data_IF_157774564957
#
_entry.id   IF_157774564957
#
_cell.length_a   1.000
_cell.length_b   1.000
_cell.length_c   1.000
_cell.angle_alpha   90.00
_cell.angle_beta   90.00
_cell.angle_gamma   90.00
#
_symmetry.space_group_name_H-M   'P 1'
#
loop_
_entity.id
_entity.type
_entity.pdbx_description
1 polymer ?
#
# COMPACT_ATOMS: atom_id res chain seq x y z
N UNK A 1 17.60 3.05 -21.08
CA UNK A 1 16.73 2.73 -22.52
C UNK A 1 15.78 1.44 -22.54
N UNK A 2 15.69 0.82 -20.86
CA UNK A 2 14.88 -0.38 -20.62
C UNK A 2 13.31 0.61 -19.95
N UNK A 3 13.61 1.30 -19.20
CA UNK A 3 12.41 1.90 -18.64
C UNK A 3 11.23 2.90 -19.71
N UNK A 4 11.89 3.40 -20.39
CA UNK A 4 10.97 3.84 -21.07
C UNK A 4 9.98 3.45 -22.46
N UNK A 5 11.20 1.92 -22.27
CA UNK A 5 9.91 1.20 -23.49
C UNK A 5 9.35 0.45 -22.62
N UNK A 6 9.48 -0.09 -21.59
CA UNK A 6 8.79 -0.43 -20.50
C UNK A 6 7.23 0.28 -20.69
N UNK A 7 7.70 1.39 -19.99
CA UNK A 7 6.47 2.58 -20.18
C UNK A 7 5.47 2.56 -20.99
N UNK A 8 6.36 2.67 -22.47
CA UNK A 8 5.32 2.55 -23.11
C UNK A 8 4.68 1.62 -23.92
N UNK A 9 5.13 0.01 -22.95
CA UNK A 9 4.40 -1.12 -23.79
C UNK A 9 3.49 -1.28 -22.62
N UNK A 10 3.73 -0.93 -21.34
CA UNK A 10 2.52 -1.18 -20.21
C UNK A 10 1.23 0.39 -20.05
N UNK A 11 1.99 1.08 -20.55
CA UNK A 11 1.16 2.33 -20.55
C UNK A 11 -0.62 2.34 -20.06
N UNK A 12 -1.24 1.41 -21.09
CA UNK A 12 -2.17 0.65 -20.91
C UNK A 12 -2.82 0.18 -19.58
N UNK A 13 -2.34 -0.65 -18.49
CA UNK A 13 -1.93 -1.58 -17.49
C UNK A 13 -1.72 -0.80 -16.28
N UNK A 14 -0.24 0.58 -16.23
CA UNK A 14 0.25 1.17 -15.15
C UNK A 14 -0.89 1.99 -15.12
N UNK A 15 -1.02 1.87 -13.79
CA UNK A 15 -1.87 2.77 -13.43
C UNK A 15 -1.43 3.57 -11.51
N UNK A 16 -1.15 4.82 -12.10
CA UNK A 16 -0.62 5.43 -10.75
C UNK A 16 -1.79 5.97 -10.13
N UNK A 17 -2.34 6.03 -9.23
CA UNK A 17 -2.94 6.39 -7.96
C UNK A 17 -2.37 7.21 -6.93
N UNK A 18 -3.03 8.19 -6.94
CA UNK A 18 -2.08 9.37 -5.85
C UNK A 18 -3.01 9.80 -4.70
N UNK A 19 -3.42 8.47 -3.90
CA UNK A 19 -3.76 8.13 -2.69
C UNK A 19 -3.34 9.39 -1.36
N UNK A 20 -4.44 9.82 -0.93
CA UNK A 20 -4.27 10.82 0.29
C UNK A 20 -4.43 10.34 2.21
N UNK A 21 -4.17 10.96 2.95
CA UNK A 21 -4.33 10.49 4.01
C UNK A 21 -5.83 9.99 4.18
N UNK A 22 -6.41 9.27 4.93
CA UNK A 22 -7.85 8.78 4.75
C UNK A 22 -8.38 7.71 4.01
N UNK A 23 -7.95 7.72 2.47
CA UNK A 23 -8.17 7.17 1.46
C UNK A 23 -8.35 6.05 2.14
N UNK A 24 -9.31 5.34 1.58
CA UNK A 24 -9.50 3.34 1.62
C UNK A 24 -8.74 2.47 0.57
N UNK A 25 -8.19 1.81 0.79
CA UNK A 25 -7.02 1.10 -0.38
C UNK A 25 -7.62 -0.58 -0.16
N UNK A 26 -7.39 -1.71 -1.13
CA UNK A 26 -6.74 -2.76 -0.97
C UNK A 26 -5.10 -2.75 -1.27
N UNK A 27 -4.69 -4.15 -0.64
CA UNK A 27 -3.44 -4.43 -1.04
C UNK A 27 -3.82 -5.54 -1.82
N UNK A 28 -2.79 -5.93 -2.73
CA UNK A 28 -2.22 -6.50 -3.89
C UNK A 28 -1.53 -8.04 -2.88
N UNK A 29 -2.09 -9.46 -2.85
CA UNK A 29 -1.37 -9.70 -2.14
C UNK A 29 -0.12 -10.72 -3.28
N UNK A 30 0.66 -9.92 -3.53
CA UNK A 30 1.68 -10.89 -4.52
C UNK A 30 2.26 -11.93 -4.14
N UNK A 31 2.43 -12.47 -2.51
CA UNK A 31 2.90 -13.77 -2.31
C UNK A 31 2.40 -14.65 -2.54
N UNK A 32 1.31 -14.66 -2.40
CA UNK A 32 -0.22 -15.91 -2.98
C UNK A 32 -0.27 -15.74 -4.61
N UNK A 33 -0.44 -14.75 -5.17
CA UNK A 33 -0.39 -14.75 -6.62
C UNK A 33 0.98 -15.08 -7.23
N UNK A 34 2.33 -15.64 -6.54
CA UNK A 34 2.78 -16.17 -7.48
C UNK A 34 2.94 -18.09 -6.73
N UNK A 35 2.36 -18.54 -5.67
CA UNK A 35 1.78 -19.49 -4.89
C UNK A 35 1.03 -21.03 -5.49
N UNK A 36 1.33 -22.15 -5.78
CA UNK A 36 0.15 -23.40 -6.28
C UNK A 36 -0.99 -23.28 -6.01
N UNK A 37 -1.26 -22.52 -4.25
CA UNK A 37 -2.62 -22.65 -3.66
C UNK A 37 -3.14 -21.69 -4.31
N UNK A 38 -2.98 -20.38 -4.62
CA UNK A 38 -3.49 -19.47 -5.15
C UNK A 38 -5.15 -19.44 -5.14
N UNK A 39 -5.56 -20.09 -5.43
CA UNK A 39 -7.17 -20.14 -5.94
C UNK A 39 -7.71 -20.19 -4.55
N UNK A 40 -7.56 -20.80 -3.51
CA UNK A 40 -7.84 -21.34 -2.00
C UNK A 40 -7.17 -19.84 -0.74
N UNK A 41 -6.60 -18.57 -1.76
CA UNK A 41 -6.36 -17.62 -0.80
C UNK A 41 -7.02 -16.38 -1.55
N UNK A 42 -7.01 -15.54 -0.55
CA UNK A 42 -7.47 -13.87 -0.53
C UNK A 42 -6.35 -13.47 -1.74
N UNK A 43 -7.05 -12.83 -2.74
CA UNK A 43 -6.46 -12.02 -3.73
C UNK A 43 -5.71 -10.62 -3.20
N UNK A 44 -7.04 -9.96 -2.39
CA UNK A 44 -7.04 -8.62 -2.01
C UNK A 44 -7.21 -8.36 -0.79
N UNK A 45 -5.77 -7.96 0.38
CA UNK A 45 -6.05 -7.79 1.76
C UNK A 45 -6.94 -6.63 2.02
N UNK A 46 -8.02 -6.83 2.61
CA UNK A 46 -8.78 -5.89 3.72
C UNK A 46 -9.53 -4.50 2.83
N UNK A 47 -10.17 -3.38 3.13
CA UNK A 47 -10.14 -2.17 3.36
C UNK A 47 -8.80 -1.94 4.35
N UNK A 48 -7.91 -0.95 3.99
CA UNK A 48 -6.75 -0.19 4.95
C UNK A 48 -6.99 1.41 4.18
N UNK A 49 -6.22 1.74 5.28
CA UNK A 49 -6.13 3.24 5.24
C UNK A 49 -4.66 3.77 5.02
N UNK A 50 -5.03 4.59 4.24
CA UNK A 50 -3.62 5.47 3.90
C UNK A 50 -3.18 6.35 4.76
N UNK A 51 -1.68 6.26 5.37
CA UNK A 51 -1.58 7.59 6.34
C UNK A 51 -0.66 8.47 5.47
N UNK A 52 0.07 7.97 5.15
CA UNK A 52 1.13 8.63 3.64
C UNK A 52 2.13 8.01 3.04
N UNK A 53 3.28 8.51 2.41
CA UNK A 53 4.11 8.29 1.50
C UNK A 53 5.17 8.72 2.07
N UNK A 54 6.36 7.48 1.90
CA UNK A 54 7.52 7.59 1.87
C UNK A 54 8.18 8.30 0.92
N UNK A 55 9.52 8.37 1.19
CA UNK A 55 10.68 8.84 0.03
C UNK A 55 10.94 7.93 -0.93
N UNK A 56 10.69 6.53 -1.07
CA UNK A 56 10.74 6.37 -1.84
C UNK A 56 9.38 5.51 -3.16
N UNK A 57 8.24 6.57 -2.41
CA UNK A 57 7.02 6.28 -3.03
C UNK A 57 6.07 4.90 -2.64
N UNK A 58 6.66 4.19 -1.81
CA UNK A 58 5.55 3.27 -1.14
C UNK A 58 4.85 3.84 -0.55
N UNK A 59 3.51 3.01 0.00
CA UNK A 59 1.99 3.99 1.15
C UNK A 59 2.81 2.92 2.40
N UNK A 60 2.80 3.95 3.12
CA UNK A 60 2.31 3.63 4.60
C UNK A 60 1.07 3.91 5.00
N UNK A 61 0.62 2.34 5.31
CA UNK A 61 -0.79 1.68 5.85
C UNK A 61 -1.26 1.74 6.83
N UNK A 62 -2.71 1.44 7.24
CA UNK A 62 -2.81 1.36 8.69
C UNK A 62 -4.52 0.44 9.05
N UNK A 63 -4.17 -0.66 9.27
CA UNK A 63 -6.05 -1.09 9.61
C UNK A 63 -6.17 -0.39 10.10
N UNK A 64 -8.26 -0.59 9.74
CA UNK A 64 -9.21 0.48 10.54
C UNK A 64 -8.62 0.39 11.83
N UNK A 65 -8.50 -0.13 12.98
CA UNK A 65 -8.60 -0.09 14.16
C UNK A 65 -7.17 0.33 14.52
N UNK A 66 -6.39 1.29 14.29
CA UNK A 66 -5.19 2.15 14.42
C UNK A 66 -3.51 0.93 13.95
N UNK A 67 -3.71 0.00 13.29
CA UNK A 67 -2.63 -0.59 13.82
C UNK A 67 -1.77 -0.66 12.13
N UNK A 68 -0.58 -0.26 12.41
CA UNK A 68 0.13 0.34 11.26
C UNK A 68 0.93 -1.12 10.83
N UNK A 69 1.21 -1.07 9.65
CA UNK A 69 1.51 -2.30 8.78
C UNK A 69 3.54 -1.29 9.40
N UNK A 70 4.02 -2.47 9.94
CA UNK A 70 5.50 -2.46 10.00
C UNK A 70 6.33 -1.48 8.52
N UNK A 71 6.11 -2.34 8.18
CA UNK A 71 6.67 -1.80 6.43
C UNK A 71 5.65 -0.97 5.64
N UNK A 72 6.66 0.04 5.03
CA UNK A 72 5.38 0.45 3.53
C UNK A 72 5.31 -0.17 2.46
N UNK A 73 4.19 -0.36 1.90
CA UNK A 73 3.57 -1.22 0.99
C UNK A 73 3.73 -0.35 -0.26
N UNK A 74 3.81 -0.98 -1.49
CA UNK A 74 5.02 -0.90 -2.70
C UNK A 74 3.48 0.12 -3.68
N UNK A 75 3.72 1.14 -4.34
CA UNK A 75 2.69 2.08 -4.92
C UNK A 75 1.81 1.12 -6.04
N UNK A 76 2.66 -0.23 -6.80
CA UNK A 76 1.70 -0.88 -7.51
C UNK A 76 1.20 -1.81 -6.84
N UNK A 77 1.14 -2.25 -5.64
CA UNK A 77 0.50 -3.19 -4.71
C UNK A 77 -1.36 -2.42 -4.47
N UNK A 78 -0.54 -1.24 -4.47
CA UNK A 78 -2.19 -0.51 -3.25
C UNK A 78 -3.15 -0.26 -4.69
N UNK A 79 -4.31 -0.46 -4.14
CA UNK A 79 -5.59 -0.42 -4.91
C UNK A 79 -6.65 0.36 -4.31
N UNK A 80 -7.89 1.53 -5.29
CA UNK A 80 -8.76 2.00 -4.46
C UNK A 80 -9.58 1.08 -3.95
N UNK A 81 -10.20 1.06 -2.45
CA UNK A 81 -11.13 0.43 -1.98
C UNK A 81 -12.18 1.15 -2.67
N UNK A 82 -13.56 0.86 -3.33
CA UNK A 82 -14.65 1.41 -3.55
C UNK A 82 -15.49 1.41 -2.13
N UNK A 83 -15.41 1.61 -0.94
CA UNK A 83 -16.77 1.60 -0.12
C UNK A 83 -17.99 1.85 -0.86
N UNK A 84 -19.07 1.21 -0.07
CA UNK A 84 -20.35 1.64 -0.55
C UNK A 84 -21.28 2.50 0.37
N UNK A 85 -20.69 2.63 1.35
CA UNK A 85 -20.90 3.76 2.16
C UNK A 85 -20.00 4.57 2.83
N UNK A 86 -19.93 5.79 3.31
CA UNK A 86 -18.97 6.66 3.91
C UNK A 86 -18.69 5.97 5.58
N UNK A 87 -17.38 5.67 5.90
CA UNK A 87 -17.20 5.37 7.24
C UNK A 87 -16.17 6.91 7.60
N UNK A 88 -16.75 7.29 8.87
CA UNK A 88 -16.11 8.62 9.55
C UNK A 88 -14.84 7.93 10.04
N UNK A 89 -13.72 8.58 10.32
CA UNK A 89 -12.54 8.30 10.71
C UNK A 89 -12.16 8.82 11.80
N UNK A 90 -11.81 8.29 12.96
CA UNK A 90 -11.31 9.28 14.12
C UNK A 90 -10.08 10.40 13.48
N UNK A 91 -9.78 11.85 14.04
CA UNK A 91 -8.77 12.35 14.09
C UNK A 91 -7.08 11.37 14.25
N UNK A 92 -6.59 11.21 13.23
CA UNK A 92 -5.16 10.30 13.02
C UNK A 92 -4.39 9.86 14.48
N UNK A 93 -4.92 11.36 15.12
CA UNK A 93 -3.58 10.89 16.43
C UNK A 93 -4.22 10.18 17.48
N UNK A 94 -5.66 9.80 17.36
CA UNK A 94 -6.59 9.20 17.65
C UNK A 94 -6.63 7.19 17.59
N UNK A 95 -6.25 7.53 16.27
CA UNK A 95 -6.91 6.36 15.34
C UNK A 95 -5.24 5.56 14.94
N UNK A 96 -4.36 6.35 15.55
CA UNK A 96 -3.15 5.54 15.17
C UNK A 96 -2.14 4.82 16.62
N UNK A 97 -2.09 4.03 16.97
CA UNK A 97 -1.65 2.99 18.30
C UNK A 97 0.52 3.23 18.02
N UNK A 98 0.60 4.29 17.24
CA UNK A 98 2.21 4.46 16.87
C UNK A 98 2.48 6.13 17.12
N UNK A 99 3.66 6.30 17.81
CA UNK A 99 4.10 7.82 17.74
C UNK A 99 4.55 8.11 16.46
N UNK A 100 4.25 9.68 16.56
CA UNK A 100 4.79 10.60 15.45
C UNK A 100 5.77 10.54 14.83
N UNK A 101 6.69 10.01 16.18
CA UNK A 101 8.43 9.81 15.59
C UNK A 101 8.68 8.49 14.31
N UNK A 102 7.75 7.78 15.19
CA UNK A 102 7.82 6.25 13.73
C UNK A 102 6.78 6.74 12.78
N UNK A 103 6.23 7.00 12.44
CA UNK A 103 5.56 8.00 11.34
C UNK A 103 6.79 8.47 11.00
N UNK A 104 7.24 9.06 11.45
CA UNK A 104 8.69 10.31 10.61
C UNK A 104 9.77 9.42 9.98
N UNK A 105 10.44 8.62 10.45
CA UNK A 105 11.03 7.65 10.49
C UNK A 105 10.79 6.76 9.27
N UNK A 106 9.43 6.25 9.32
CA UNK A 106 8.68 5.35 7.90
C UNK A 106 8.50 6.45 6.86
N UNK A 107 8.47 7.60 6.97
CA UNK A 107 8.46 8.27 5.92
C UNK A 107 9.62 8.99 4.95
N UNK A 108 10.51 8.97 6.19
CA UNK A 108 12.07 9.35 5.36
C UNK A 108 13.02 8.13 5.53
N UNK A 109 12.13 6.78 5.54
CA UNK A 109 12.74 5.82 4.61
C UNK A 109 12.54 5.54 3.46
N UNK A 110 13.13 4.61 2.46
CA UNK A 110 13.45 4.52 0.78
C UNK A 110 12.73 2.63 1.22
N UNK A 111 12.34 2.05 2.38
CA UNK A 111 12.23 1.13 2.58
C UNK A 111 11.26 0.80 2.41
N UNK A 112 10.91 -1.00 1.29
CA UNK A 112 9.60 -1.43 1.16
C UNK A 112 9.43 -2.96 1.47
N UNK A 113 8.63 -3.21 1.77
CA UNK A 113 8.27 -4.71 2.21
C UNK A 113 8.84 -5.60 1.14
N UNK A 114 9.54 -6.54 2.09
CA UNK A 114 10.78 -7.43 1.32
C UNK A 114 10.38 -8.29 0.23
N UNK A 115 9.10 -8.77 0.24
CA UNK A 115 8.12 -9.43 -0.59
C UNK A 115 8.17 -9.17 -1.84
N UNK A 116 8.76 -7.55 -2.02
CA UNK A 116 8.56 -6.74 -3.18
C UNK A 116 9.80 -7.10 -3.98
N UNK A 117 10.63 -7.46 -3.43
CA UNK A 117 12.18 -7.85 -4.20
C UNK A 117 12.41 -8.89 -5.16
N UNK A 118 11.49 -8.22 -6.20
CA UNK A 118 11.38 -8.92 -7.80
C UNK A 118 13.02 -9.35 -8.11
N UNK A 119 13.51 -10.48 -7.27
CA UNK A 119 14.86 -11.51 -8.06
C UNK A 119 14.02 -11.97 -9.40
N UNK A 120 14.30 -11.14 -10.41
CA UNK A 120 14.06 -12.07 -11.77
C UNK A 120 15.54 -12.51 -11.44
#
# INVERSE_FOLDING_TARGET
>A
KAAIKFEENHDPTIRDFNFKLGDLVLIRNTAIEKSLNRKMRPRYLGPLIVISRNRGGAYIIAELNGTLFDRPIAAFRVIPYFARKSLPLPPLDELLDVSRQRLQEMADSTNIDPDDDNSD
#
